data_IF_996122935738
#
_entry.id   IF_996122935738
#
_cell.length_a   1.000
_cell.length_b   1.000
_cell.length_c   1.000
_cell.angle_alpha   90.00
_cell.angle_beta   90.00
_cell.angle_gamma   90.00
#
_symmetry.space_group_name_H-M   'P 1'
#
loop_
_entity.id
_entity.type
_entity.pdbx_description
1 polymer ?
#
# COMPACT_ATOMS: atom_id res chain seq x y z
N UNK A 1 18.68 0.73 4.93
CA UNK A 1 17.16 0.94 5.79
C UNK A 1 16.22 0.11 5.27
N UNK A 2 15.29 -0.21 5.34
CA UNK A 2 13.84 -1.06 4.81
C UNK A 2 12.88 0.37 4.71
N UNK A 3 12.55 0.53 3.74
CA UNK A 3 11.07 1.27 3.32
C UNK A 3 9.99 1.45 4.39
N UNK A 4 9.84 0.40 4.86
CA UNK A 4 8.65 0.61 5.69
C UNK A 4 9.31 0.82 7.28
N UNK A 5 10.05 0.54 7.58
CA UNK A 5 11.20 1.68 8.67
C UNK A 5 11.51 2.90 8.31
N UNK A 6 11.62 3.18 7.55
CA UNK A 6 11.35 4.74 7.26
C UNK A 6 9.80 5.49 7.39
N UNK A 7 9.02 4.79 6.87
CA UNK A 7 7.67 5.23 6.69
C UNK A 7 7.10 4.75 8.38
N UNK A 8 7.32 3.93 9.11
CA UNK A 8 7.33 3.85 10.30
C UNK A 8 7.58 5.07 11.60
N UNK A 9 9.32 5.79 10.57
CA UNK A 9 9.65 6.49 11.39
C UNK A 9 8.82 8.37 11.11
N UNK A 10 8.31 8.17 10.11
CA UNK A 10 7.39 10.11 9.73
C UNK A 10 6.12 9.76 10.86
N UNK A 11 6.08 8.55 10.99
CA UNK A 11 4.37 8.54 12.34
C UNK A 11 3.08 8.88 11.50
N UNK A 12 3.15 8.32 10.17
CA UNK A 12 1.58 8.81 9.53
C UNK A 12 0.13 7.77 10.20
N UNK A 13 -0.54 8.87 10.26
CA UNK A 13 -1.83 8.67 10.59
C UNK A 13 -2.13 6.71 10.13
N UNK A 14 -2.75 7.16 8.27
CA UNK A 14 -2.54 5.77 7.36
C UNK A 14 -1.89 6.32 6.51
N UNK A 15 -2.03 5.75 5.22
CA UNK A 15 -1.52 5.22 4.11
C UNK A 15 -2.61 4.64 3.32
N UNK A 16 -2.80 5.31 2.27
CA UNK A 16 -3.80 5.60 1.03
C UNK A 16 -2.87 4.92 0.18
N UNK A 17 -3.50 3.67 -0.76
CA UNK A 17 -3.29 2.62 -1.95
C UNK A 17 -3.98 3.26 -3.08
N UNK A 18 -3.48 3.30 -4.08
CA UNK A 18 -4.60 3.49 -4.96
C UNK A 18 -3.31 3.19 -6.56
N UNK A 19 -4.08 2.13 -7.24
CA UNK A 19 -3.41 2.53 -8.99
C UNK A 19 -3.92 3.80 -9.82
N UNK A 20 -2.97 4.38 -10.33
CA UNK A 20 -3.52 5.49 -11.44
C UNK A 20 -4.58 4.86 -12.65
N UNK A 21 -5.81 5.64 -12.48
CA UNK A 21 -6.73 5.17 -13.90
C UNK A 21 -6.41 5.88 -14.91
N UNK A 22 -5.45 6.63 -15.37
CA UNK A 22 -5.10 7.63 -16.51
C UNK A 22 -4.13 6.81 -16.54
N UNK A 23 -3.86 5.53 -18.19
CA UNK A 23 -2.72 4.95 -18.73
C UNK A 23 -2.29 5.83 -19.30
N UNK A 24 -0.68 6.52 -19.32
CA UNK A 24 -0.27 7.17 -20.47
C UNK A 24 0.65 8.37 -19.73
N UNK A 25 0.28 8.68 -18.42
CA UNK A 25 0.94 9.84 -17.92
C UNK A 25 2.27 8.63 -16.62
N UNK A 26 2.40 7.89 -16.68
CA UNK A 26 3.36 6.81 -16.56
C UNK A 26 3.78 5.82 -17.12
N UNK A 27 5.11 5.83 -16.93
CA UNK A 27 5.59 4.16 -17.94
C UNK A 27 6.29 3.05 -17.14
N UNK A 28 5.68 2.68 -15.57
CA UNK A 28 5.66 2.16 -14.91
C UNK A 28 4.38 0.79 -15.09
N UNK A 29 5.20 -0.47 -14.98
CA UNK A 29 4.78 -1.11 -15.15
C UNK A 29 3.25 -1.63 -13.79
N UNK A 30 2.19 -1.89 -13.49
CA UNK A 30 1.34 -2.18 -12.52
C UNK A 30 1.98 -3.42 -12.09
N UNK A 31 2.49 -3.11 -10.37
CA UNK A 31 2.47 -4.15 -9.57
C UNK A 31 1.56 -5.18 -9.52
N UNK A 32 2.17 -6.15 -9.65
CA UNK A 32 1.26 -7.85 -9.32
C UNK A 32 0.28 -7.74 -8.23
N UNK A 33 -0.78 -8.39 -8.27
CA UNK A 33 -1.48 -8.77 -6.66
C UNK A 33 -0.66 -8.75 -5.40
N UNK A 34 0.56 -9.91 -5.58
CA UNK A 34 0.91 -10.68 -4.61
C UNK A 34 1.80 -9.26 -3.95
N UNK A 35 2.52 -8.63 -5.02
CA UNK A 35 3.26 -7.52 -4.79
C UNK A 35 2.62 -6.61 -3.79
N UNK A 36 1.63 -6.20 -4.33
CA UNK A 36 0.34 -5.12 -3.44
C UNK A 36 0.31 -5.68 -2.14
N UNK A 37 -0.01 -6.78 -2.03
CA UNK A 37 -0.34 -7.60 -0.87
C UNK A 37 0.45 -7.71 0.23
N UNK A 38 1.73 -7.95 -0.08
CA UNK A 38 2.75 -7.97 0.41
C UNK A 38 3.29 -6.56 1.03
N UNK A 39 2.99 -6.23 0.38
CA UNK A 39 3.59 -4.44 0.95
C UNK A 39 2.87 -4.33 1.72
N UNK A 40 1.73 -4.34 1.90
CA UNK A 40 0.01 -3.87 2.34
C UNK A 40 0.41 -4.86 3.61
N UNK A 41 0.84 -5.92 4.18
CA UNK A 41 1.06 -6.75 5.11
C UNK A 41 1.91 -6.23 5.76
N UNK A 42 3.18 -5.83 5.14
CA UNK A 42 4.60 -5.37 5.65
C UNK A 42 4.20 -3.97 6.96
N UNK A 43 3.12 -2.97 6.24
CA UNK A 43 2.64 -1.56 6.36
C UNK A 43 2.04 -2.25 7.95
N UNK A 44 1.01 -3.24 7.90
CA UNK A 44 -0.10 -3.35 8.82
C UNK A 44 0.35 -4.18 10.24
N UNK A 45 1.41 -5.35 9.21
CA UNK A 45 2.32 -5.58 10.75
C UNK A 45 3.19 -4.83 11.26
N UNK A 46 3.32 -3.78 10.94
CA UNK A 46 4.17 -2.20 11.89
C UNK A 46 3.60 -1.79 12.50
N UNK A 47 2.12 -1.97 12.41
CA UNK A 47 0.90 -0.92 12.93
C UNK A 47 0.71 0.15 12.04
N UNK A 48 1.58 0.24 10.71
CA UNK A 48 0.07 1.33 9.85
C UNK A 48 -0.82 0.82 9.75
N UNK A 49 -1.81 1.87 9.69
CA UNK A 49 -3.08 1.32 8.62
C UNK A 49 -2.64 1.66 7.59
N UNK A 50 -3.35 0.83 6.70
CA UNK A 50 -3.57 0.99 5.04
C UNK A 50 -5.04 1.25 4.58
N UNK A 51 -5.27 2.35 3.98
CA UNK A 51 -6.20 2.20 3.55
C UNK A 51 -6.60 2.30 1.70
N UNK A 52 -7.57 1.89 0.98
CA UNK A 52 -7.52 2.11 -0.36
C UNK A 52 -8.64 1.90 -1.02
N UNK A 53 -8.10 2.40 -2.29
CA UNK A 53 -9.54 2.46 -3.27
C UNK A 53 -9.35 0.99 -3.95
N UNK A 54 -10.19 0.16 -4.04
CA UNK A 54 -10.77 -1.15 -4.40
C UNK A 54 -9.24 -1.71 -5.45
N UNK A 55 -7.99 -2.55 -4.18
CA UNK A 55 -7.29 -3.18 -5.15
C UNK A 55 -7.51 -4.07 -5.65
N UNK A 56 -7.78 -4.17 -6.53
CA UNK A 56 -8.22 -5.19 -7.19
C UNK A 56 -8.29 -6.69 -6.73
N UNK A 57 -8.54 -6.79 -5.36
CA UNK A 57 -8.71 -8.28 -4.66
C UNK A 57 -7.25 -8.47 -3.75
N UNK A 58 -6.89 -6.99 -3.39
CA UNK A 58 -5.79 -7.26 -1.96
C UNK A 58 -6.81 -6.79 -0.88
N UNK A 59 -6.78 -8.32 0.06
CA UNK A 59 -7.61 -7.80 1.31
C UNK A 59 -6.72 -6.95 2.28
N UNK A 60 -7.32 -6.08 2.69
CA UNK A 60 -6.58 -5.41 3.39
C UNK A 60 -7.29 -5.56 5.01
N UNK A 61 -6.52 -5.84 5.89
CA UNK A 61 -7.43 -6.11 7.84
C UNK A 61 -8.01 -5.03 7.40
N UNK A 62 -9.46 -5.15 7.89
CA UNK A 62 -10.15 -4.02 7.92
C UNK A 62 -9.78 -3.13 9.43
N UNK A 63 -9.14 -2.08 9.32
CA UNK A 63 -9.43 -1.07 10.65
C UNK A 63 -10.75 -0.73 11.02
N UNK A 64 -11.50 -1.21 11.20
CA UNK A 64 -12.33 -0.21 11.85
C UNK A 64 -13.87 -0.37 10.81
#
# INVERSE_FOLDING_TARGET
MQFVGWIRGIRPEYVCFGFKSKPGSMCLPEPTGDKVQKLARRLTDSGIEVCGKTLRGVVLPNVG
#
